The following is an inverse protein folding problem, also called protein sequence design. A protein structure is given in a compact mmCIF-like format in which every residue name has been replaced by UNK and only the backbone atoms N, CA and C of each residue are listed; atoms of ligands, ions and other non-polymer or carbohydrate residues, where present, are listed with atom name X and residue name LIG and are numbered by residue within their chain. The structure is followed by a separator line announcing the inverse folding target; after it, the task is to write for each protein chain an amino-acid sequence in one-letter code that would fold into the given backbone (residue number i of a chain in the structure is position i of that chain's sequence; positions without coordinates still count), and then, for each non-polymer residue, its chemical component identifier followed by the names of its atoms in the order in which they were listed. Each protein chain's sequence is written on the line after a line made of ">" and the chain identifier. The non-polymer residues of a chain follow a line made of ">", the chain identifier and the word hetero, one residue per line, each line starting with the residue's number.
data_IF_652636014114
#
_entry.id   IF_652636014114
#
_cell.length_a   1.000
_cell.length_b   1.000
_cell.length_c   1.000
_cell.angle_alpha   90.00
_cell.angle_beta   90.00
_cell.angle_gamma   90.00
#
_symmetry.space_group_name_H-M   'P 1'
#
loop_
_entity.id
_entity.type
_entity.pdbx_description
1 polymer ?
#
# COMPACT_ATOMS: atom_id res chain seq x y z
N UNK A 1 -23.10 -50.73 67.42
CA UNK A 1 -23.85 -50.41 67.04
C UNK A 1 -23.69 -50.99 65.30
N UNK A 2 -24.19 -52.10 64.80
CA UNK A 2 -25.00 -51.43 63.38
C UNK A 2 -24.27 -51.13 62.35
N UNK A 3 -24.09 -51.16 61.01
CA UNK A 3 -24.40 -52.41 60.96
C UNK A 3 -22.86 -52.31 58.81
N UNK A 4 -23.19 -53.63 58.50
CA UNK A 4 -22.54 -53.88 57.11
C UNK A 4 -22.19 -53.17 55.74
N UNK A 5 -21.05 -54.47 55.88
CA UNK A 5 -20.85 -54.65 54.52
C UNK A 5 -21.77 -55.17 53.46
N UNK A 6 -21.65 -55.33 52.09
CA UNK A 6 -20.26 -55.63 51.30
C UNK A 6 -21.09 -55.06 49.68
N UNK A 7 -19.79 -55.19 49.16
CA UNK A 7 -20.26 -56.58 47.53
C UNK A 7 -18.67 -56.10 47.09
N UNK A 8 -17.85 -57.31 46.93
CA UNK A 8 -17.16 -57.56 45.85
C UNK A 8 -17.83 -58.83 44.64
N UNK A 9 -17.05 -59.59 44.13
CA UNK A 9 -15.65 -59.72 43.66
C UNK A 9 -15.29 -60.12 42.37
N UNK A 10 -14.25 -60.49 41.87
CA UNK A 10 -13.60 -61.85 41.21
C UNK A 10 -14.08 -61.57 39.43
N UNK A 11 -13.09 -62.20 38.39
CA UNK A 11 -11.74 -62.79 38.65
C UNK A 11 -11.48 -62.93 36.86
N UNK A 12 -9.93 -63.04 36.86
CA UNK A 12 -9.23 -64.59 36.12
C UNK A 12 -9.31 -64.52 34.59
N UNK A 13 -7.80 -64.78 34.11
CA UNK A 13 -7.15 -65.37 33.25
C UNK A 13 -7.40 -65.37 31.25
N UNK A 14 -7.16 -65.64 30.43
CA UNK A 14 -5.65 -66.08 30.40
C UNK A 14 -5.48 -65.66 28.72
N UNK A 15 -4.12 -66.35 28.83
CA UNK A 15 -3.48 -66.06 27.38
C UNK A 15 -4.15 -66.55 25.85
N UNK A 16 -3.81 -66.39 24.35
CA UNK A 16 -2.87 -67.52 23.70
C UNK A 16 -3.33 -66.80 22.75
N UNK A 17 -2.72 -66.53 21.74
CA UNK A 17 -1.91 -66.93 20.08
C UNK A 17 -2.18 -66.31 19.23
N UNK A 18 -1.05 -66.24 18.18
CA UNK A 18 -0.90 -65.83 16.60
C UNK A 18 -2.00 -66.68 15.92
N UNK A 19 -1.96 -66.17 14.53
CA UNK A 19 -2.15 -66.44 13.38
C UNK A 19 -2.74 -65.68 12.11
N UNK A 20 -1.30 -64.86 11.42
CA UNK A 20 -2.10 -64.96 9.87
C UNK A 20 -2.95 -64.21 9.10
N UNK A 21 -2.31 -63.61 7.91
CA UNK A 21 -2.74 -63.23 6.35
C UNK A 21 -3.56 -61.80 6.39
N UNK A 22 -3.10 -61.34 5.15
CA UNK A 22 -3.24 -60.83 4.13
C UNK A 22 -4.87 -59.80 3.94
N UNK A 23 -4.78 -58.44 3.82
CA UNK A 23 -5.04 -58.25 2.18
C UNK A 23 -4.92 -56.82 1.79
N UNK A 24 -4.44 -55.87 1.05
CA UNK A 24 -3.92 -54.83 0.44
C UNK A 24 -4.84 -53.67 0.44
N UNK A 25 -4.84 -52.55 0.91
CA UNK A 25 -5.33 -50.97 0.58
C UNK A 25 -4.51 -50.05 0.26
N UNK A 26 -4.51 -49.27 -0.43
CA UNK A 26 -4.53 -48.32 -1.43
C UNK A 26 -3.65 -47.20 -0.33
N UNK A 27 -2.63 -46.77 -0.48
CA UNK A 27 -1.89 -45.61 0.29
C UNK A 27 -2.54 -44.42 -0.99
N UNK A 28 -3.74 -43.79 -0.48
CA UNK A 28 -3.71 -41.93 -0.53
C UNK A 28 -2.45 -41.15 0.04
N UNK A 29 -1.59 -40.60 -0.67
CA UNK A 29 -0.84 -39.46 -0.34
C UNK A 29 -1.56 -38.28 -0.03
N UNK A 30 -2.15 -38.41 1.74
CA UNK A 30 -2.38 -36.73 1.80
C UNK A 30 -1.95 -35.83 1.60
N UNK A 31 -1.93 -35.14 0.38
CA UNK A 31 -1.13 -33.96 0.10
C UNK A 31 -1.17 -33.06 1.04
N UNK A 32 -0.58 -32.29 2.33
CA UNK A 32 -0.76 -31.63 3.02
C UNK A 32 -0.78 -30.08 2.70
N UNK A 33 -2.08 -29.23 2.09
CA UNK A 33 -1.87 -28.17 1.85
C UNK A 33 -1.16 -27.13 2.58
N UNK A 34 -0.17 -26.70 2.27
CA UNK A 34 0.51 -25.47 3.37
C UNK A 34 -0.52 -24.51 2.47
N UNK A 35 -1.47 -23.51 3.56
CA UNK A 35 -1.72 -22.25 3.47
C UNK A 35 -1.19 -21.03 2.39
N UNK A 36 -1.65 -20.84 1.42
CA UNK A 36 -0.61 -19.94 1.01
C UNK A 36 -1.61 -18.50 1.43
N UNK A 37 -1.18 -17.81 2.36
CA UNK A 37 -1.55 -16.89 2.67
C UNK A 37 -1.43 -15.55 2.06
N UNK A 38 -2.17 -15.00 1.84
CA UNK A 38 -2.98 -13.58 0.70
C UNK A 38 -1.70 -12.33 1.46
N UNK A 39 -1.16 -11.31 0.90
CA UNK A 39 -1.16 -9.84 1.27
C UNK A 39 -2.55 -9.90 1.78
N UNK A 40 -2.60 -9.71 3.14
CA UNK A 40 -3.98 -9.47 3.69
C UNK A 40 -4.03 -8.15 3.77
N UNK A 41 -4.98 -7.23 3.46
CA UNK A 41 -5.44 -6.06 3.95
C UNK A 41 -5.77 -5.76 4.99
N UNK A 42 -5.15 -5.15 5.94
CA UNK A 42 -5.76 -4.84 7.05
C UNK A 42 -6.73 -3.54 7.17
N UNK A 43 -7.98 -3.69 7.66
CA UNK A 43 -8.75 -2.85 7.49
C UNK A 43 -9.18 -2.47 9.15
N UNK A 44 -8.77 -1.54 10.02
CA UNK A 44 -8.98 -1.11 11.12
C UNK A 44 -9.69 -0.17 11.52
N UNK A 45 -11.27 -0.11 12.05
CA UNK A 45 -12.38 0.66 12.32
C UNK A 45 -12.21 0.94 13.91
N UNK A 46 -11.43 0.24 14.37
CA UNK A 46 -11.18 0.64 15.94
C UNK A 46 -9.95 0.57 16.81
N UNK A 47 -9.34 1.68 17.05
CA UNK A 47 -7.99 1.38 17.59
C UNK A 47 -8.17 1.22 19.26
N UNK A 48 -7.35 0.60 19.67
CA UNK A 48 -7.50 0.74 21.16
C UNK A 48 -5.68 0.86 21.23
N UNK A 49 -5.78 1.75 22.32
CA UNK A 49 -4.42 2.29 23.19
C UNK A 49 -3.36 1.08 23.25
N UNK A 50 -2.56 1.10 22.75
CA UNK A 50 -1.49 -0.21 23.38
C UNK A 50 0.40 0.62 23.97
N UNK A 51 0.43 -0.09 25.04
CA UNK A 51 1.24 0.59 26.13
C UNK A 51 2.52 0.61 25.13
N UNK A 52 3.55 0.82 24.85
CA UNK A 52 4.66 1.11 24.48
C UNK A 52 5.73 -0.19 25.20
N UNK A 53 6.47 -1.01 24.28
CA UNK A 53 7.25 -1.82 24.55
C UNK A 53 8.16 -1.74 23.00
N UNK A 54 9.56 -1.54 22.69
CA UNK A 54 9.84 -1.78 21.64
C UNK A 54 10.98 -2.73 21.67
N UNK A 55 10.91 -3.46 20.40
CA UNK A 55 11.70 -4.27 20.34
C UNK A 55 13.06 -3.81 18.84
N UNK A 56 13.81 -4.45 18.78
CA UNK A 56 14.97 -4.12 18.00
C UNK A 56 14.87 -4.16 16.34
N UNK A 57 15.80 -3.67 15.78
CA UNK A 57 15.64 -3.22 13.62
C UNK A 57 15.97 -4.40 13.49
N UNK A 58 17.02 -5.48 14.09
CA UNK A 58 17.09 -7.02 13.58
C UNK A 58 16.02 -7.54 13.39
N UNK A 59 15.43 -7.52 14.47
CA UNK A 59 13.95 -8.45 14.34
C UNK A 59 13.03 -8.25 13.06
N UNK A 60 13.22 -6.98 12.40
CA UNK A 60 12.09 -7.09 11.21
C UNK A 60 12.68 -7.72 10.07
N UNK A 61 14.12 -7.61 9.82
CA UNK A 61 15.10 -7.88 8.77
C UNK A 61 15.16 -9.40 8.40
N UNK A 62 14.56 -9.95 9.07
CA UNK A 62 14.65 -11.50 9.40
C UNK A 62 13.39 -12.67 8.69
N UNK A 63 12.60 -11.51 8.30
CA UNK A 63 11.29 -12.33 7.62
C UNK A 63 11.05 -11.91 6.06
N UNK A 64 12.15 -11.49 5.32
CA UNK A 64 11.65 -11.33 3.70
C UNK A 64 12.34 -12.25 2.98
N UNK A 65 11.59 -13.42 2.88
CA UNK A 65 11.72 -14.54 1.27
C UNK A 65 10.44 -15.26 1.50
N UNK A 66 9.34 -14.79 0.80
CA UNK A 66 8.44 -15.43 -0.17
C UNK A 66 8.09 -14.94 -0.99
N UNK A 67 8.36 -15.44 -2.16
CA UNK A 67 7.70 -15.23 -3.42
C UNK A 67 6.15 -15.89 -3.79
N UNK A 68 5.68 -14.66 -3.67
CA UNK A 68 3.88 -15.26 -4.10
C UNK A 68 3.28 -14.14 -5.21
N UNK A 69 2.71 -15.47 -6.37
CA UNK A 69 2.03 -14.45 -7.81
C UNK A 69 0.74 -13.66 -7.14
N UNK A 70 -0.15 -13.05 -7.83
CA UNK A 70 -1.40 -11.92 -7.38
C UNK A 70 -2.66 -12.75 -8.58
N UNK A 71 -3.56 -12.69 -7.41
CA UNK A 71 -4.57 -13.49 -7.84
C UNK A 71 -5.28 -12.43 -8.77
N UNK A 72 -5.49 -12.23 -10.28
CA UNK A 72 -6.51 -12.69 -11.10
C UNK A 72 -5.87 -13.10 -11.97
N UNK A 73 -6.65 -14.11 -13.10
CA UNK A 73 -6.47 -14.39 -14.27
C UNK A 73 -6.78 -13.99 -15.29
N UNK A 74 -5.81 -13.79 -16.28
CA UNK A 74 -5.96 -14.12 -17.88
C UNK A 74 -4.33 -14.10 -18.50
N UNK A 75 -4.40 -15.15 -19.21
CA UNK A 75 -3.06 -15.56 -19.52
C UNK A 75 -3.27 -15.72 -21.20
N UNK A 76 -1.79 -15.23 -22.27
CA UNK A 76 -1.88 -16.20 -23.29
C UNK A 76 0.07 -16.04 -23.30
N UNK A 77 0.45 -16.69 -24.38
CA UNK A 77 0.95 -18.03 -24.58
C UNK A 77 2.43 -18.05 -24.21
N UNK A 78 3.19 -18.93 -24.11
CA UNK A 78 4.73 -19.05 -23.58
C UNK A 78 5.42 -20.06 -24.92
N UNK A 79 6.01 -19.40 -25.17
CA UNK A 79 7.13 -19.71 -26.01
C UNK A 79 8.27 -20.56 -25.40
N UNK A 80 8.69 -21.82 -25.99
CA UNK A 80 9.71 -23.12 -25.13
C UNK A 80 10.99 -22.56 -24.78
N UNK A 81 11.59 -22.88 -24.01
CA UNK A 81 13.28 -22.85 -24.03
C UNK A 81 13.89 -23.97 -24.76
N UNK A 82 14.99 -23.31 -24.99
CA UNK A 82 16.18 -24.50 -24.96
C UNK A 82 17.39 -24.16 -23.99
N UNK A 83 17.61 -25.45 -23.76
CA UNK A 83 18.82 -26.27 -23.43
C UNK A 83 20.09 -25.33 -22.98
N UNK A 84 20.99 -25.38 -21.85
CA UNK A 84 21.88 -24.31 -21.02
C UNK A 84 23.12 -25.53 -21.12
N UNK A 85 23.74 -25.92 -21.85
CA UNK A 85 24.95 -26.74 -21.78
C UNK A 85 26.56 -26.12 -22.73
N UNK A 86 26.94 -25.31 -21.91
CA UNK A 86 28.25 -24.94 -23.01
C UNK A 86 28.99 -23.91 -22.15
N UNK A 87 29.77 -24.35 -21.30
CA UNK A 87 30.51 -24.01 -20.21
C UNK A 87 31.58 -23.53 -20.89
N UNK A 88 31.98 -22.10 -20.43
CA UNK A 88 33.52 -21.73 -20.57
C UNK A 88 35.12 -22.05 -21.14
N UNK A 89 35.28 -20.44 -21.82
CA UNK A 89 36.46 -20.22 -22.34
C UNK A 89 36.58 -18.76 -22.97
N UNK A 90 37.29 -18.18 -22.82
CA UNK A 90 38.87 -17.31 -22.81
C UNK A 90 39.28 -16.00 -21.63
N UNK A 91 39.79 -16.25 -20.58
CA UNK A 91 39.88 -15.36 -20.23
C UNK A 91 41.50 -14.48 -20.89
N UNK A 92 40.79 -12.74 -20.83
CA UNK A 92 42.25 -11.96 -20.54
C UNK A 92 42.66 -10.97 -22.22
N UNK A 93 43.32 -9.69 -21.75
CA UNK A 93 42.52 -8.43 -22.13
C UNK A 93 42.51 -7.93 -23.43
N UNK A 94 41.86 -7.25 -24.26
CA UNK A 94 41.86 -6.37 -25.25
C UNK A 94 41.19 -4.83 -25.70
N UNK A 95 42.43 -4.22 -25.16
CA UNK A 95 41.66 -2.62 -25.80
C UNK A 95 41.02 -2.83 -27.58
N UNK A 96 39.78 -2.55 -27.37
CA UNK A 96 39.43 -1.60 -28.95
C UNK A 96 37.85 -1.05 -28.77
N UNK A 97 37.94 -0.09 -29.31
CA UNK A 97 36.66 0.75 -29.27
C UNK A 97 35.87 -0.26 -30.66
N UNK A 98 34.73 -0.80 -29.40
CA UNK A 98 33.67 -1.12 -30.44
C UNK A 98 32.13 -0.84 -29.86
N UNK A 99 31.31 -0.54 -30.53
CA UNK A 99 30.15 -0.08 -30.32
C UNK A 99 29.05 -0.73 -29.74
N UNK A 100 28.72 -0.71 -28.86
CA UNK A 100 27.85 -1.40 -27.71
C UNK A 100 26.81 -2.18 -28.64
N UNK A 101 26.65 -3.15 -28.39
CA UNK A 101 24.95 -4.03 -28.57
C UNK A 101 24.03 -3.08 -28.35
N UNK A 102 22.93 -2.26 -28.92
CA UNK A 102 21.47 -2.13 -28.85
C UNK A 102 20.97 -3.33 -27.77
N UNK A 103 21.23 -3.38 -26.50
CA UNK A 103 20.14 -4.25 -25.56
C UNK A 103 18.98 -3.56 -25.57
N UNK A 104 18.00 -4.23 -26.70
CA UNK A 104 16.55 -4.22 -26.85
C UNK A 104 16.29 -4.70 -25.27
N UNK A 105 15.67 -4.29 -24.52
CA UNK A 105 14.47 -4.69 -23.33
C UNK A 105 15.19 -4.15 -22.13
N UNK A 106 15.59 -2.71 -21.91
CA UNK A 106 15.70 -1.83 -21.03
C UNK A 106 14.47 -1.22 -20.46
N UNK A 107 14.15 -1.21 -19.10
CA UNK A 107 13.19 -0.51 -18.78
C UNK A 107 12.87 0.71 -19.55
N UNK A 108 12.01 1.41 -20.03
CA UNK A 108 11.47 3.24 -20.19
C UNK A 108 11.82 3.70 -19.00
N UNK A 109 12.72 3.92 -18.38
CA UNK A 109 12.91 4.10 -16.65
C UNK A 109 12.95 6.02 -17.54
N UNK A 110 11.91 6.58 -17.64
CA UNK A 110 11.45 7.86 -17.89
C UNK A 110 12.12 9.10 -16.48
N UNK A 111 12.69 10.13 -17.04
CA UNK A 111 13.42 10.69 -16.22
C UNK A 111 12.44 11.32 -15.39
N UNK A 112 12.23 11.43 -14.10
CA UNK A 112 11.61 11.71 -12.71
C UNK A 112 11.28 13.25 -12.58
N UNK A 113 10.46 14.02 -13.17
CA UNK A 113 10.60 15.98 -12.68
C UNK A 113 10.58 16.49 -11.27
N UNK A 114 11.14 17.38 -11.18
CA UNK A 114 11.47 17.73 -9.45
C UNK A 114 9.93 18.88 -9.32
N UNK A 115 9.26 18.92 -10.08
CA UNK A 115 8.22 20.13 -10.18
C UNK A 115 7.34 19.64 -11.01
N UNK A 116 5.63 19.64 -10.34
CA UNK A 116 5.06 19.63 -11.09
C UNK A 116 4.23 18.94 -12.17
N UNK A 117 4.15 17.97 -13.15
CA UNK A 117 3.80 18.01 -14.30
C UNK A 117 2.57 19.23 -14.62
N UNK A 118 2.04 19.20 -16.16
CA UNK A 118 0.84 20.48 -16.81
C UNK A 118 -0.41 19.21 -16.09
N UNK A 119 -0.70 19.23 -15.26
CA UNK A 119 -2.06 17.98 -14.91
C UNK A 119 -3.06 18.93 -14.15
N UNK A 120 -4.16 19.71 -15.00
CA UNK A 120 -4.92 19.76 -14.02
C UNK A 120 -5.58 19.83 -12.89
N UNK A 121 -5.45 20.41 -11.86
CA UNK A 121 -5.85 19.96 -10.58
C UNK A 121 -4.89 19.14 -9.19
N UNK A 122 -3.56 19.20 -10.20
CA UNK A 122 -2.17 18.37 -9.42
C UNK A 122 -1.15 19.47 -9.00
N UNK A 123 -1.49 19.40 -7.46
CA UNK A 123 -0.42 20.23 -7.16
C UNK A 123 0.52 19.70 -5.92
N UNK A 124 1.57 20.50 -6.81
CA UNK A 124 2.96 20.10 -5.69
C UNK A 124 4.02 20.98 -5.94
N UNK A 125 4.16 21.18 -4.38
CA UNK A 125 5.57 22.17 -3.99
C UNK A 125 6.72 21.72 -3.83
N UNK A 126 7.69 21.63 -4.46
CA UNK A 126 8.62 20.81 -3.92
C UNK A 126 9.71 21.79 -2.32
N UNK A 127 8.99 23.21 -2.05
CA UNK A 127 9.78 23.64 -1.21
C UNK A 127 8.44 23.75 0.11
N UNK A 128 7.39 22.70 0.02
CA UNK A 128 6.63 22.56 0.94
C UNK A 128 6.99 21.10 1.51
N UNK A 129 7.77 21.12 2.37
CA UNK A 129 8.07 19.61 3.38
C UNK A 129 7.68 19.76 4.62
N UNK A 130 7.54 18.64 5.11
CA UNK A 130 6.98 18.17 6.78
C UNK A 130 8.38 18.79 7.15
N UNK A 131 8.27 19.23 8.70
CA UNK A 131 9.72 19.16 9.12
C UNK A 131 10.08 17.89 9.66
N UNK A 132 11.66 17.81 9.32
CA UNK A 132 12.25 16.33 9.10
C UNK A 132 12.01 15.58 10.43
N UNK A 133 12.00 16.17 11.28
CA UNK A 133 12.10 15.33 13.07
C UNK A 133 10.68 14.99 12.64
N UNK A 134 9.71 15.69 12.72
CA UNK A 134 8.02 15.43 12.47
C UNK A 134 8.22 14.19 11.63
N UNK A 135 7.76 14.30 10.44
CA UNK A 135 7.93 13.28 9.09
C UNK A 135 8.59 11.75 9.66
N UNK A 136 9.90 11.61 10.31
CA UNK A 136 10.49 10.54 10.84
C UNK A 136 9.88 9.92 12.53
N UNK A 137 9.86 10.73 12.88
CA UNK A 137 8.29 10.62 13.98
C UNK A 137 7.34 9.82 13.94
N UNK A 138 7.03 10.80 13.31
CA UNK A 138 5.56 10.21 12.39
C UNK A 138 5.37 8.44 11.66
N UNK A 139 6.75 8.86 10.96
CA UNK A 139 6.97 7.15 10.22
C UNK A 139 7.26 6.26 10.67
N UNK A 140 8.21 6.19 12.02
CA UNK A 140 8.12 5.29 12.91
C UNK A 140 6.98 4.87 14.39
N UNK A 141 6.41 5.51 14.46
CA UNK A 141 4.83 5.49 14.96
C UNK A 141 4.05 5.25 14.10
N UNK A 142 4.09 5.17 13.01
CA UNK A 142 3.04 3.94 12.53
C UNK A 142 3.50 3.11 11.93
N UNK A 143 4.79 2.61 11.23
CA UNK A 143 5.77 1.76 11.33
C UNK A 143 4.87 0.48 12.91
N UNK A 144 5.68 1.29 14.05
CA UNK A 144 5.53 0.51 15.15
C UNK A 144 3.86 0.08 15.75
N UNK A 145 2.83 1.11 15.10
CA UNK A 145 1.51 0.92 15.47
C UNK A 145 0.69 -0.40 14.20
N UNK A 146 1.35 -0.37 13.22
CA UNK A 146 0.62 -1.03 12.48
C UNK A 146 1.04 -1.83 11.18
N UNK A 147 2.24 -2.01 11.44
CA UNK A 147 2.89 -3.11 10.83
C UNK A 147 3.90 -3.89 11.73
N UNK A 148 4.35 -4.32 13.00
CA UNK A 148 5.30 -4.88 13.78
C UNK A 148 5.35 -6.73 13.55
N UNK A 149 3.54 -6.78 13.03
CA UNK A 149 3.46 -8.38 13.07
C UNK A 149 3.78 -8.61 11.68
N UNK A 150 4.44 -8.02 10.76
CA UNK A 150 5.19 -8.48 9.37
C UNK A 150 4.28 -8.93 8.04
N UNK A 151 2.83 -8.82 8.43
CA UNK A 151 2.42 -9.52 7.04
C UNK A 151 1.68 -8.71 6.14
N UNK A 152 1.19 -7.35 6.62
CA UNK A 152 0.31 -6.32 5.84
C UNK A 152 1.61 -5.48 5.21
N UNK A 153 2.03 -4.71 4.14
CA UNK A 153 2.55 -3.54 4.02
C UNK A 153 1.64 -2.31 3.14
N UNK A 154 -0.23 -2.46 3.82
CA UNK A 154 -1.01 -1.79 3.76
C UNK A 154 -1.85 -1.60 4.57
N UNK A 155 -2.34 -0.47 5.78
CA UNK A 155 -3.09 -0.69 6.22
C UNK A 155 -4.82 0.64 5.63
N UNK A 156 -5.83 0.46 6.16
CA UNK A 156 -6.83 1.17 6.03
C UNK A 156 -7.67 1.75 7.54
N UNK A 157 -7.53 2.91 7.70
CA UNK A 157 -8.19 3.32 8.78
C UNK A 157 -9.33 4.77 8.64
N UNK A 158 -10.39 4.62 8.93
CA UNK A 158 -11.87 5.39 8.91
C UNK A 158 -11.90 6.32 9.73
N UNK A 159 -12.25 7.46 9.55
CA UNK A 159 -12.71 8.57 10.52
C UNK A 159 -14.34 8.42 9.95
N UNK A 160 -15.19 8.78 11.89
CA UNK A 160 -16.39 9.08 11.31
C UNK A 160 -17.13 10.49 10.91
N UNK A 161 -17.79 10.63 10.24
CA UNK A 161 -18.56 11.87 9.85
C UNK A 161 -18.73 12.73 11.14
N UNK A 162 -18.48 13.76 10.92
CA UNK A 162 -18.81 15.17 12.39
C UNK A 162 -21.13 14.71 12.73
N UNK A 163 -21.30 13.91 13.51
CA UNK A 163 -22.43 13.63 13.92
C UNK A 163 -23.39 15.48 14.15
N UNK A 164 -24.06 15.92 13.75
CA UNK A 164 -24.71 17.13 13.91
C UNK A 164 -25.91 16.68 15.20
N UNK A 165 -26.18 15.44 15.82
CA UNK A 165 -26.89 15.24 16.64
C UNK A 165 -26.44 15.65 18.54
N UNK A 166 -27.55 16.22 19.09
CA UNK A 166 -27.75 17.06 20.36
C UNK A 166 -26.23 16.66 21.35
N UNK A 167 -26.13 17.58 22.05
CA UNK A 167 -24.99 17.89 23.12
C UNK A 167 -24.72 16.99 24.14
N UNK A 168 -25.63 15.90 24.53
CA UNK A 168 -25.70 14.84 25.53
C UNK A 168 -24.80 13.40 24.66
N UNK A 169 -24.17 13.32 23.50
CA UNK A 169 -23.60 12.24 23.51
C UNK A 169 -21.92 12.09 24.08
N UNK A 170 -21.17 11.33 24.52
CA UNK A 170 -20.24 11.38 24.65
C UNK A 170 -19.17 11.60 23.43
N UNK A 171 -18.60 12.81 22.91
CA UNK A 171 -17.80 12.93 21.99
C UNK A 171 -17.05 12.13 21.16
N UNK A 172 -17.76 11.57 20.29
CA UNK A 172 -17.45 10.74 19.52
C UNK A 172 -15.84 11.00 19.03
N UNK A 173 -14.92 9.95 19.93
CA UNK A 173 -13.87 9.69 19.61
C UNK A 173 -13.31 9.28 18.08
N UNK A 174 -12.73 10.03 17.46
CA UNK A 174 -12.13 10.33 16.13
C UNK A 174 -11.80 8.53 15.90
N UNK A 175 -11.85 8.36 14.42
CA UNK A 175 -11.54 6.75 14.33
C UNK A 175 -9.89 6.79 13.79
N UNK A 176 -9.73 8.44 13.51
CA UNK A 176 -7.78 8.06 12.61
C UNK A 176 -7.25 8.20 14.51
N UNK A 177 -6.19 7.88 14.45
CA UNK A 177 -4.95 8.21 15.94
C UNK A 177 -4.39 9.69 15.85
N UNK A 178 -4.25 10.36 17.50
CA UNK A 178 -4.10 11.14 17.29
C UNK A 178 -3.04 11.60 16.23
N UNK A 179 -2.01 11.09 15.71
CA UNK A 179 -0.77 11.45 15.08
C UNK A 179 -0.99 11.30 13.89
N UNK A 180 -2.19 11.19 13.28
CA UNK A 180 -2.67 11.74 11.91
C UNK A 180 -3.71 12.59 11.98
N UNK A 181 -4.18 13.14 13.30
CA UNK A 181 -5.00 14.26 13.30
C UNK A 181 -3.96 15.46 13.01
N UNK A 182 -3.14 15.38 13.81
CA UNK A 182 -2.11 16.51 14.17
C UNK A 182 -1.54 16.48 12.67
N UNK A 183 -0.78 15.43 11.86
CA UNK A 183 -0.87 15.24 10.56
C UNK A 183 -1.74 16.35 9.49
N UNK A 184 -2.86 16.10 9.88
CA UNK A 184 -4.19 16.62 9.38
C UNK A 184 -4.20 18.06 9.31
N UNK A 185 -4.35 18.27 10.68
CA UNK A 185 -4.18 20.43 10.89
C UNK A 185 -2.51 20.70 10.51
N UNK A 186 -1.59 20.03 10.55
CA UNK A 186 -0.32 20.46 9.93
C UNK A 186 -0.59 21.09 8.21
N UNK A 187 -1.29 19.50 7.75
CA UNK A 187 -1.56 19.83 6.43
C UNK A 187 -2.24 21.13 6.20
N UNK A 188 -3.43 21.38 6.43
CA UNK A 188 -4.44 22.54 6.60
C UNK A 188 -3.87 24.26 6.55
N UNK A 189 -2.79 24.17 7.66
CA UNK A 189 -1.81 24.88 7.53
C UNK A 189 -0.86 25.38 6.89
N UNK A 190 0.02 24.33 6.24
CA UNK A 190 0.74 24.13 4.58
C UNK A 190 0.48 24.21 3.43
N UNK A 191 -0.77 23.85 3.27
CA UNK A 191 -1.21 24.03 2.05
C UNK A 191 -2.28 25.22 1.75
N UNK A 192 -2.63 25.93 2.70
CA UNK A 192 -3.45 27.47 2.88
C UNK A 192 -2.61 27.89 1.84
N UNK A 193 -1.52 28.43 1.66
CA UNK A 193 -0.50 29.04 0.82
C UNK A 193 -0.39 28.52 -0.57
N UNK A 194 -0.40 27.34 -0.65
CA UNK A 194 0.10 26.38 -1.63
C UNK A 194 -0.74 26.17 -2.85
N UNK A 195 -2.45 25.84 -2.18
CA UNK A 195 -3.26 25.92 -3.25
C UNK A 195 -4.37 26.64 -3.31
N UNK A 196 -5.36 27.02 -4.86
CA UNK A 196 -6.30 27.61 -4.23
C UNK A 196 -7.11 27.79 -2.95
N UNK A 197 -8.02 28.70 -2.79
CA UNK A 197 -9.03 28.54 -1.48
C UNK A 197 -10.04 27.76 -1.85
N UNK A 198 -10.70 27.69 -2.69
CA UNK A 198 -11.50 26.40 -3.07
C UNK A 198 -10.87 24.78 -2.71
N UNK A 199 -10.23 25.18 -3.21
CA UNK A 199 -8.57 23.53 -3.30
C UNK A 199 -9.13 23.18 -2.05
N UNK A 200 -8.24 24.23 -1.20
CA UNK A 200 -7.77 24.19 0.60
C UNK A 200 -9.30 23.87 1.00
N UNK A 201 -10.50 24.52 0.56
CA UNK A 201 -11.96 24.46 1.84
C UNK A 201 -12.53 22.72 1.05
N UNK A 202 -12.37 22.67 0.07
CA UNK A 202 -12.34 20.96 -0.49
C UNK A 202 -11.68 20.26 0.45
N UNK A 203 -10.21 20.21 0.86
CA UNK A 203 -9.98 19.25 1.20
C UNK A 203 -9.77 19.66 2.64
N UNK A 204 -9.89 20.31 3.36
CA UNK A 204 -9.91 20.74 4.95
C UNK A 204 -11.67 20.78 5.41
N UNK A 205 -12.38 21.60 4.66
CA UNK A 205 -13.73 21.83 5.02
C UNK A 205 -14.46 20.52 5.48
N UNK A 206 -14.93 20.02 7.04
CA UNK A 206 -16.28 18.83 7.03
C UNK A 206 -17.58 19.11 6.34
N UNK A 207 -17.84 20.24 5.65
CA UNK A 207 -18.48 20.10 4.60
C UNK A 207 -17.87 21.10 3.79
N UNK A 208 -17.03 21.07 2.54
CA UNK A 208 -16.79 21.85 1.91
C UNK A 208 -17.40 22.29 1.09
N UNK A 209 -17.13 23.74 0.90
CA UNK A 209 -17.85 24.84 0.43
C UNK A 209 -18.51 25.04 -0.86
N UNK A 210 -18.11 23.81 -1.90
CA UNK A 210 -18.41 23.60 -3.34
C UNK A 210 -19.74 22.61 -3.06
N UNK A 211 -20.44 22.34 -2.27
CA UNK A 211 -21.60 21.20 -1.89
C UNK A 211 -22.38 21.58 -0.39
N UNK A 212 -23.52 21.92 -0.37
CA UNK A 212 -24.16 21.87 0.81
C UNK A 212 -24.59 20.60 0.91
N UNK A 213 -23.63 19.95 1.27
CA UNK A 213 -24.26 18.27 1.29
C UNK A 213 -23.58 18.32 2.86
N UNK A 214 -24.09 17.19 3.73
CA UNK A 214 -23.81 17.04 4.67
C UNK A 214 -22.12 16.10 5.26
N UNK A 215 -21.98 16.62 6.41
CA UNK A 215 -19.96 16.09 6.99
C UNK A 215 -20.00 14.74 6.31
N UNK A 216 -18.69 14.51 5.96
CA UNK A 216 -18.42 13.67 5.13
C UNK A 216 -16.90 12.60 5.95
N UNK A 217 -17.24 11.28 5.74
CA UNK A 217 -16.24 10.81 6.80
C UNK A 217 -14.87 10.60 6.25
N UNK A 218 -14.04 10.36 6.74
CA UNK A 218 -12.43 10.73 5.99
C UNK A 218 -11.68 9.13 6.21
N UNK A 219 -10.91 8.96 4.92
CA UNK A 219 -9.97 7.62 5.47
C UNK A 219 -8.75 8.09 4.74
N UNK A 220 -7.72 7.20 5.98
CA UNK A 220 -6.54 7.25 5.56
C UNK A 220 -5.93 6.20 5.24
N UNK A 221 -5.01 5.96 3.99
CA UNK A 221 -4.39 4.76 3.69
C UNK A 221 -2.97 4.72 4.04
N UNK A 222 -2.37 3.87 5.09
CA UNK A 222 -0.95 4.16 5.07
C UNK A 222 -0.42 2.75 4.25
N UNK A 223 0.41 3.01 3.39
CA UNK A 223 1.14 2.05 2.75
C UNK A 223 2.84 2.02 2.70
N UNK A 224 3.56 0.86 3.62
CA UNK A 224 5.04 0.55 3.73
C UNK A 224 5.33 0.16 2.83
N UNK A 225 6.51 0.87 1.63
CA UNK A 225 7.10 -0.09 0.57
C UNK A 225 8.45 -0.13 1.18
N UNK A 226 9.35 -1.09 0.57
CA UNK A 226 10.55 -1.65 0.72
C UNK A 226 10.53 -1.20 -0.85
N UNK A 227 12.27 -1.06 -0.88
CA UNK A 227 13.08 -1.15 -1.86
C UNK A 227 12.53 -2.24 -3.32
N UNK A 228 12.47 -1.72 -4.01
CA UNK A 228 11.73 -2.96 -4.98
C UNK A 228 10.45 -2.93 -5.26
N UNK A 229 9.67 -2.61 -4.27
CA UNK A 229 7.85 -2.57 -4.26
C UNK A 229 7.66 -1.07 -5.01
N UNK A 230 6.71 -1.41 -5.19
CA UNK A 230 5.79 -0.36 -6.14
C UNK A 230 3.80 -0.40 -6.09
N UNK A 231 3.55 0.40 -6.62
CA UNK A 231 2.14 -0.25 -7.11
C UNK A 231 1.74 0.03 -8.42
N UNK A 232 0.74 -0.69 -9.22
CA UNK A 232 0.86 -0.42 -10.23
C UNK A 232 -0.20 0.82 -10.49
N UNK A 233 -0.34 1.49 -12.04
CA UNK A 233 -1.15 2.26 -12.04
C UNK A 233 -2.80 2.34 -12.10
N UNK A 234 -2.95 2.97 -11.70
CA UNK A 234 -4.69 2.95 -10.94
C UNK A 234 -5.05 4.18 -11.02
N UNK A 235 -6.23 4.72 -11.09
CA UNK A 235 -7.32 5.71 -10.39
C UNK A 235 -8.15 5.00 -8.94
N UNK A 236 -7.98 5.95 -8.09
CA UNK A 236 -8.03 5.98 -7.36
C UNK A 236 -10.04 5.26 -6.88
N UNK A 237 -10.74 4.38 -6.33
CA UNK A 237 -11.98 4.25 -6.17
C UNK A 237 -13.04 5.01 -6.70
N UNK A 238 -13.64 5.47 -8.05
CA UNK A 238 -14.23 6.64 -8.12
C UNK A 238 -15.79 6.43 -7.39
N UNK A 239 -16.50 5.21 -7.12
CA UNK A 239 -17.66 5.20 -6.62
C UNK A 239 -17.28 5.06 -4.99
N UNK A 240 -16.01 5.34 -4.77
CA UNK A 240 -16.06 5.23 -3.09
C UNK A 240 -15.21 6.81 -2.23
N UNK A 241 -14.22 6.95 -3.22
CA UNK A 241 -13.43 8.14 -2.71
C UNK A 241 -14.26 9.96 -3.72
N UNK A 242 -14.47 10.37 -2.73
CA UNK A 242 -14.62 11.64 -3.40
C UNK A 242 -13.54 12.99 -4.36
N UNK A 243 -13.83 13.44 -4.51
CA UNK A 243 -12.50 14.71 -4.68
C UNK A 243 -11.85 15.31 -3.68
N UNK A 244 -10.58 15.64 -3.84
CA UNK A 244 -9.71 15.74 -3.09
C UNK A 244 -9.18 14.87 -2.36
N UNK A 245 -7.55 14.68 -2.89
CA UNK A 245 -6.94 13.33 -2.25
C UNK A 245 -5.85 14.00 -1.97
N UNK A 246 -5.20 13.84 -0.57
CA UNK A 246 -3.91 14.35 -0.38
C UNK A 246 -3.01 13.27 0.14
N UNK A 247 -1.64 13.09 -0.55
CA UNK A 247 -0.98 12.22 -0.41
C UNK A 247 0.89 12.46 0.77
N UNK A 248 1.01 11.70 1.40
CA UNK A 248 2.24 12.48 1.99
C UNK A 248 2.92 11.51 1.89
N UNK A 249 4.56 11.58 1.39
CA UNK A 249 5.71 10.40 1.91
C UNK A 249 6.25 10.72 2.68
N UNK A 250 6.99 9.44 3.09
CA UNK A 250 8.13 9.65 4.55
C UNK A 250 8.99 8.52 4.36
N UNK A 251 10.49 8.66 5.30
CA UNK A 251 11.17 8.00 4.79
C UNK A 251 12.17 8.44 3.70
N UNK A 252 11.95 7.62 2.55
CA UNK A 252 12.92 7.31 0.97
C UNK A 252 11.77 8.44 0.32
N UNK A 253 12.45 9.17 -0.67
CA UNK A 253 11.68 9.53 -1.94
C UNK A 253 11.28 8.33 -2.72
N UNK A 254 10.68 8.70 -3.87
CA UNK A 254 10.40 8.31 -5.19
C UNK A 254 9.56 9.00 -6.49
N UNK A 255 9.69 8.32 -7.56
CA UNK A 255 9.18 8.44 -8.44
C UNK A 255 7.68 7.66 -8.83
N UNK A 256 6.69 8.69 -8.76
CA UNK A 256 5.50 8.26 -9.20
C UNK A 256 5.20 8.97 -10.84
N UNK A 257 4.63 7.97 -11.26
CA UNK A 257 4.13 8.13 -12.93
C UNK A 257 2.56 8.49 -12.82
N UNK A 258 2.18 9.11 -13.79
CA UNK A 258 1.01 9.63 -14.04
C UNK A 258 0.96 9.19 -15.74
N UNK A 259 -0.36 8.80 -16.22
CA UNK A 259 -0.61 8.66 -17.29
C UNK A 259 -2.59 8.96 -17.58
N UNK A 260 -2.40 9.20 -18.38
CA UNK A 260 -4.40 9.36 -18.77
C UNK A 260 -4.97 8.36 -18.71
N UNK A 261 -5.86 7.80 -18.36
CA UNK A 261 -6.79 6.42 -17.95
C UNK A 261 -7.35 6.48 -19.31
N UNK A 262 -7.27 7.16 -20.22
CA UNK A 262 -8.13 6.78 -21.30
C UNK A 262 -7.46 6.75 -22.88
N UNK A 263 -6.12 6.36 -22.56
CA UNK A 263 -5.50 6.73 -23.55
C UNK A 263 -5.69 5.23 -24.49
N UNK A 264 -6.74 4.84 -25.39
CA UNK A 264 -6.79 4.08 -26.51
C UNK A 264 -6.74 4.92 -27.48
N UNK A 265 -5.98 6.24 -27.69
CA UNK A 265 -5.59 6.93 -28.43
C UNK A 265 -3.95 6.59 -28.50
N UNK A 266 -3.46 6.01 -29.50
CA UNK A 266 -2.05 6.78 -30.11
C UNK A 266 -2.26 7.87 -30.92
N UNK A 267 -1.38 8.90 -29.93
CA UNK A 267 -0.88 10.48 -30.40
C UNK A 267 -0.68 10.38 -32.04
N UNK A 268 -1.21 10.67 -32.84
CA UNK A 268 -0.37 10.53 -34.37
C UNK A 268 0.66 11.50 -34.14
N UNK A 269 1.24 11.91 -32.93
CA UNK A 269 2.51 12.69 -33.17
C UNK A 269 3.18 12.74 -31.72
N UNK A 270 3.44 10.28 -31.40
CA UNK A 270 4.83 10.33 -30.78
C UNK A 270 4.64 10.80 -28.97
N UNK A 271 4.03 11.37 -28.97
CA UNK A 271 4.08 12.05 -27.50
C UNK A 271 2.94 11.62 -26.49
N UNK A 272 3.61 10.47 -25.82
CA UNK A 272 2.64 9.96 -24.40
C UNK A 272 2.54 11.02 -23.81
N UNK A 273 1.64 11.75 -23.10
CA UNK A 273 1.08 12.72 -21.74
C UNK A 273 1.50 12.33 -20.81
N UNK A 274 2.23 10.84 -20.41
CA UNK A 274 2.70 10.50 -19.62
C UNK A 274 3.86 10.54 -18.70
N UNK A 275 3.98 10.94 -17.49
CA UNK A 275 5.20 12.01 -16.99
C UNK A 275 5.39 10.77 -15.74
N UNK A 276 5.87 11.22 -14.91
CA UNK A 276 7.12 10.93 -13.77
C UNK A 276 7.79 12.20 -13.14
N UNK A 277 7.12 12.10 -11.83
CA UNK A 277 7.09 13.05 -10.57
C UNK A 277 7.95 12.74 -9.47
N UNK A 278 8.94 13.23 -9.17
CA UNK A 278 9.73 12.65 -8.05
C UNK A 278 8.88 13.31 -6.58
N UNK A 279 8.42 11.91 -5.48
CA UNK A 279 7.97 12.99 -4.67
C UNK A 279 9.00 12.60 -3.31
N UNK A 280 10.09 13.49 -3.22
CA UNK A 280 11.00 13.56 -2.21
C UNK A 280 10.20 13.75 -0.49
N UNK A 281 10.95 12.85 0.41
CA UNK A 281 10.69 12.98 1.83
C UNK A 281 10.53 14.27 2.34
N UNK A 282 9.48 13.38 3.22
CA UNK A 282 8.40 14.86 3.97
C UNK A 282 7.61 15.58 2.73
N UNK A 283 7.56 15.46 1.49
CA UNK A 283 6.30 16.38 0.36
C UNK A 283 5.10 15.65 0.66
N UNK A 284 4.73 16.74 0.09
CA UNK A 284 2.81 16.33 0.20
C UNK A 284 2.62 16.59 -1.81
N UNK A 285 1.34 15.69 -2.22
CA UNK A 285 0.85 15.66 -3.26
C UNK A 285 -0.48 15.75 -3.03
N UNK A 286 -1.28 16.77 -3.56
CA UNK A 286 -2.36 16.60 -3.69
C UNK A 286 -3.24 16.88 -5.63
N UNK A 287 -4.05 15.66 -5.21
CA UNK A 287 -4.63 15.77 -6.47
C UNK A 287 -6.15 16.00 -6.51
N UNK A 288 -6.88 16.85 -7.16
CA UNK A 288 -8.37 17.31 -7.53
C UNK A 288 -8.68 17.68 -9.17
N UNK A 289 -10.21 17.21 -8.93
CA UNK A 289 -10.44 17.02 -10.47
C UNK A 289 -9.94 16.37 -11.61
N UNK A 290 -9.62 17.10 -12.48
CA UNK A 290 -8.85 16.12 -13.34
C UNK A 290 -7.75 15.22 -12.93
N UNK A 291 -6.38 15.61 -12.35
CA UNK A 291 -5.65 15.02 -11.80
C UNK A 291 -6.12 13.55 -11.33
N UNK A 292 -7.65 13.60 -10.31
CA UNK A 292 -8.24 12.81 -9.39
C UNK A 292 -8.42 11.50 -10.44
N UNK A 293 -9.42 11.87 -11.55
CA UNK A 293 -10.89 11.01 -11.80
C UNK A 293 -9.95 10.75 -13.45
N UNK A 294 -9.47 11.63 -14.00
CA UNK A 294 -8.97 10.92 -15.36
C UNK A 294 -7.07 10.69 -15.71
N UNK A 295 -6.28 10.51 -14.72
CA UNK A 295 -4.84 10.29 -14.64
C UNK A 295 -4.82 8.77 -13.50
N UNK A 296 -4.54 8.03 -14.20
CA UNK A 296 -3.59 6.53 -13.85
C UNK A 296 -2.56 7.27 -13.03
N UNK A 297 -2.22 6.83 -11.72
CA UNK A 297 -1.02 6.97 -11.01
C UNK A 297 -0.27 5.83 -9.95
N UNK A 298 0.66 5.57 -10.34
CA UNK A 298 1.27 4.45 -10.16
C UNK A 298 3.22 4.78 -9.47
N UNK A 299 3.67 3.64 -8.51
CA UNK A 299 5.06 4.05 -8.45
C UNK A 299 5.29 2.58 -9.18
N UNK A 300 6.53 2.37 -9.94
CA UNK A 300 6.87 1.29 -10.48
C UNK A 300 7.86 0.70 -9.69
N UNK A 301 7.83 -0.31 -10.03
CA UNK A 301 8.57 -1.78 -8.54
C UNK A 301 10.19 -1.39 -9.03
N UNK A 302 10.50 -0.54 -8.22
CA UNK A 302 11.94 -0.40 -8.49
C UNK A 302 13.39 -0.14 -7.18
N UNK A 303 14.47 -0.49 -7.03
CA UNK A 303 15.24 0.04 -6.25
C UNK A 303 15.91 1.32 -6.34
N UNK A 304 15.53 1.94 -7.94
CA UNK A 304 16.00 3.34 -7.88
C UNK A 304 15.11 4.03 -8.96
N UNK A 305 15.37 5.57 -9.06
CA UNK A 305 14.77 6.52 -9.72
C UNK A 305 15.61 7.37 -10.42
N UNK A 306 15.63 7.20 -11.49
CA UNK A 306 16.23 8.67 -12.72
C UNK A 306 15.37 9.89 -12.47
N UNK A 307 16.17 10.75 -11.89
CA UNK A 307 14.98 12.42 -11.52
C UNK A 307 16.08 12.82 -11.92
N UNK A 308 15.70 14.13 -12.65
CA UNK A 308 16.19 15.50 -12.72
C UNK A 308 17.42 15.60 -12.02
N UNK A 309 18.47 16.65 -12.03
CA UNK A 309 19.53 17.22 -11.67
C UNK A 309 18.99 18.01 -10.35
N UNK A 310 18.13 19.01 -11.26
CA UNK A 310 17.30 20.29 -10.96
C UNK A 310 16.07 20.43 -11.86
N UNK A 311 15.01 21.38 -11.39
CA UNK A 311 13.98 21.46 -12.19
C UNK A 311 14.09 22.02 -13.89
N UNK A 312 13.95 21.24 -14.46
CA UNK A 312 13.95 21.00 -15.85
C UNK A 312 15.36 21.03 -16.70
N UNK A 313 15.92 20.42 -15.27
CA UNK A 313 17.19 19.87 -15.90
C UNK A 313 17.34 18.84 -17.46
N UNK A 314 17.90 18.80 -18.47
CA UNK A 314 18.28 17.46 -18.80
C UNK A 314 18.71 16.54 -19.00
N UNK A 315 19.81 16.60 -17.89
CA UNK A 315 20.31 15.80 -17.30
C UNK A 315 19.77 14.81 -15.83
N UNK A 316 19.64 13.74 -15.96
CA UNK A 316 19.38 12.90 -14.83
C UNK A 316 20.13 12.26 -13.72
N UNK A 317 20.21 12.46 -12.42
CA UNK A 317 20.67 11.75 -11.45
C UNK A 317 19.87 10.33 -11.17
N UNK A 318 20.51 9.33 -10.78
CA UNK A 318 19.78 8.43 -9.82
C UNK A 318 20.05 8.28 -8.90
N UNK A 319 18.84 8.14 -7.88
CA UNK A 319 18.55 7.90 -6.61
C UNK A 319 18.03 7.03 -6.58
N UNK A 320 18.52 6.23 -5.28
CA UNK A 320 18.32 4.76 -4.88
C UNK A 320 17.25 5.05 -3.34
N UNK A 321 16.34 3.98 -3.45
CA UNK A 321 15.47 3.64 -2.82
C UNK A 321 15.46 2.80 -1.95
N UNK A 322 14.81 3.82 -0.55
CA UNK A 322 15.01 2.93 0.92
C UNK A 322 13.97 3.20 1.66
N UNK A 323 13.37 2.60 2.39
CA UNK A 323 12.17 2.30 2.88
C UNK A 323 11.14 3.32 3.39
N UNK A 324 10.18 3.35 2.34
CA UNK A 324 9.37 4.68 2.35
C UNK A 324 8.00 4.04 2.57
N UNK A 325 7.01 5.28 3.59
CA UNK A 325 5.94 5.15 3.97
C UNK A 325 5.12 6.37 3.23
N UNK A 326 4.02 6.36 2.80
CA UNK A 326 3.09 6.92 2.28
C UNK A 326 1.96 6.63 3.20
N UNK A 327 1.14 8.58 3.20
CA UNK A 327 -0.10 8.07 4.01
C UNK A 327 -0.94 9.08 2.98
N UNK A 328 -1.96 8.54 2.77
CA UNK A 328 -2.95 9.36 1.98
C UNK A 328 -4.59 9.46 2.42
N UNK A 329 -5.03 10.63 2.46
CA UNK A 329 -5.93 10.75 2.89
C UNK A 329 -6.79 11.25 2.10
N UNK A 330 -8.27 10.77 1.94
CA UNK A 330 -9.63 10.69 0.70
C UNK A 330 -10.42 10.96 1.57
N UNK A 331 -11.50 11.61 0.99
CA UNK A 331 -12.91 12.46 1.63
C UNK A 331 -13.71 10.89 1.16
N UNK A 332 -14.49 10.01 1.71
CA UNK A 332 -15.67 9.22 1.12
C UNK A 332 -17.13 9.51 0.61
N UNK A 333 -17.23 9.24 -0.02
CA UNK A 333 -18.37 9.75 -0.44
C UNK A 333 -19.79 8.88 0.22
N UNK A 334 -21.23 9.86 0.24
CA UNK A 334 -22.23 9.63 1.18
C UNK A 334 -23.06 7.92 0.93
N UNK A 335 -22.56 7.73 1.87
CA UNK A 335 -23.01 5.97 1.93
C UNK A 335 -21.67 5.12 1.95
N UNK A 336 -20.78 5.40 1.47
CA UNK A 336 -19.22 4.79 1.46
C UNK A 336 -18.52 4.16 2.81
N UNK A 337 -19.29 4.91 3.97
CA UNK A 337 -18.69 4.43 5.46
C UNK A 337 -19.60 3.45 5.88
N UNK A 338 -20.47 2.91 5.44
CA UNK A 338 -21.09 1.65 5.72
C UNK A 338 -20.67 0.42 5.10
N UNK A 339 -19.83 -0.40 5.88
CA UNK A 339 -18.80 -1.59 5.39
C UNK A 339 -19.94 -2.90 6.18
N UNK A 340 -20.58 -3.51 4.62
CA UNK A 340 -21.35 -4.74 5.27
C UNK A 340 -22.55 -4.45 4.52
N UNK A 341 -23.28 -6.16 4.40
CA UNK A 341 -24.46 -6.23 3.79
C UNK A 341 -25.36 -5.11 4.53
N UNK A 342 -26.26 -4.34 3.92
CA UNK A 342 -27.26 -4.26 4.42
C UNK A 342 -28.76 -5.13 4.83
N UNK A 343 -28.54 -5.43 5.88
CA UNK A 343 -30.01 -6.92 6.47
C UNK A 343 -31.08 -6.42 6.02
N UNK A 344 -31.48 -5.87 4.73
CA UNK A 344 -32.71 -5.57 4.63
C UNK A 344 -33.42 -6.04 5.85
N UNK A 345 -34.35 -6.07 6.96
CA UNK A 345 -35.23 -6.31 7.71
C UNK A 345 -36.18 -6.25 6.86
N UNK A 346 -36.92 -7.78 6.25
CA UNK A 346 -38.04 -8.03 6.07
C UNK A 346 -39.13 -8.05 6.92
N UNK A 347 -39.85 -7.05 6.75
CA UNK A 347 -40.92 -7.13 7.32
C UNK A 347 -42.51 -7.64 6.65
#
# INVERSE_FOLDING_TARGET
>A
MVHSTPLSPTSINKRKRLADSEDAGDKKVVKTQRPCNKPELRVMTDIRTIPYHSPSLDQLLSAGDSDVDSLFDELPPQPSTPDIDGLHSVLAPSLADELLPEFEDAPTTRVARRTAPSIPGLYFDPSILLPEVLADDLMWTCIRAFFGEGTSNQVMLFDRAPSLETPKAPRSTSGLPPCLLDLISLLDDLLRPAVPPETHDLLFSSSPASHAGPPRARQAIINLYWPGEGITPHVDLLDRYGDGIIGVSLGSGCAMQFAKASSDSIAPDGGSDDCALYLPKGSVLVMTEDARYHWTHGIEKSFEDLVEEFPGSLRGSVLERDVRLSITFRWLLPGADVVGPTSVGGT
#
